data_IF_521881964674
#
_entry.id   IF_521881964674
#
_cell.length_a   1.000
_cell.length_b   1.000
_cell.length_c   1.000
_cell.angle_alpha   90.00
_cell.angle_beta   90.00
_cell.angle_gamma   90.00
#
_symmetry.space_group_name_H-M   'P 1'
#
loop_
_entity.id
_entity.type
_entity.pdbx_description
1 polymer ?
#
# COMPACT_ATOMS: atom_id res chain seq x y z
N UNK A 1 -81.62 56.50 -22.54
CA UNK A 1 -80.38 56.56 -22.61
C UNK A 1 -80.03 55.31 -22.24
N UNK A 2 -79.68 54.07 -23.51
CA UNK A 2 -79.16 53.02 -23.45
C UNK A 2 -77.71 53.18 -23.06
N UNK A 3 -77.09 52.52 -22.11
CA UNK A 3 -75.88 52.26 -21.87
C UNK A 3 -75.13 51.32 -22.61
N UNK A 4 -73.97 51.04 -23.12
CA UNK A 4 -73.59 50.30 -24.17
C UNK A 4 -72.77 49.09 -23.65
N UNK A 5 -73.63 47.83 -24.22
CA UNK A 5 -73.20 46.55 -23.53
C UNK A 5 -71.78 46.08 -24.88
N UNK A 6 -71.42 46.92 -25.42
CA UNK A 6 -70.71 45.95 -26.79
C UNK A 6 -69.13 46.25 -26.29
N UNK A 7 -69.06 47.00 -25.06
CA UNK A 7 -67.37 46.80 -24.95
C UNK A 7 -66.79 45.96 -24.27
N UNK A 8 -68.16 45.24 -23.23
CA UNK A 8 -67.24 43.95 -23.08
C UNK A 8 -66.98 42.35 -23.94
N UNK A 9 -67.88 42.57 -25.07
CA UNK A 9 -67.83 41.28 -25.88
C UNK A 9 -66.83 41.47 -26.92
N UNK A 10 -66.01 43.14 -27.37
CA UNK A 10 -65.04 43.47 -27.99
C UNK A 10 -63.74 43.14 -27.64
N UNK A 11 -63.73 42.64 -26.04
CA UNK A 11 -62.52 42.58 -25.64
C UNK A 11 -62.36 41.36 -25.05
N UNK A 12 -63.15 40.41 -25.33
CA UNK A 12 -63.74 39.20 -25.48
C UNK A 12 -63.02 38.89 -26.59
N UNK A 13 -63.65 39.04 -27.79
CA UNK A 13 -63.28 38.73 -28.99
C UNK A 13 -61.64 39.01 -29.28
N UNK A 14 -61.21 40.56 -29.07
CA UNK A 14 -59.78 40.60 -29.17
C UNK A 14 -58.93 39.78 -28.00
N UNK A 15 -59.50 39.15 -27.15
CA UNK A 15 -58.68 38.25 -26.26
C UNK A 15 -58.18 36.93 -27.17
N UNK A 16 -60.05 36.77 -27.65
CA UNK A 16 -59.80 35.56 -28.47
C UNK A 16 -58.99 35.28 -29.84
N UNK A 17 -59.07 36.58 -30.48
CA UNK A 17 -58.46 36.93 -31.35
C UNK A 17 -56.85 37.29 -30.95
N UNK A 18 -56.10 37.20 -30.03
CA UNK A 18 -54.70 36.95 -29.38
C UNK A 18 -54.61 35.79 -28.89
N UNK A 19 -55.39 35.14 -29.02
CA UNK A 19 -55.10 33.89 -27.70
C UNK A 19 -53.83 32.93 -29.07
N UNK A 20 -54.16 32.57 -30.31
CA UNK A 20 -53.43 32.42 -31.13
C UNK A 20 -51.81 32.50 -31.41
N UNK A 21 -51.55 33.71 -31.07
CA UNK A 21 -50.26 34.58 -31.24
C UNK A 21 -49.77 34.17 -29.78
N UNK A 22 -50.26 34.12 -28.85
CA UNK A 22 -50.00 33.90 -27.24
C UNK A 22 -49.50 32.88 -27.25
N UNK A 23 -50.09 31.81 -28.04
CA UNK A 23 -50.00 30.09 -28.10
C UNK A 23 -48.52 30.31 -28.72
N UNK A 24 -48.53 30.62 -29.87
CA UNK A 24 -47.66 30.66 -31.00
C UNK A 24 -46.21 30.91 -30.81
N UNK A 25 -46.30 32.01 -29.73
CA UNK A 25 -45.07 32.50 -28.97
C UNK A 25 -44.80 31.51 -27.87
N UNK A 26 -45.31 30.91 -27.02
CA UNK A 26 -45.57 30.27 -26.31
C UNK A 26 -44.75 28.75 -26.75
N UNK A 27 -45.30 28.06 -27.43
CA UNK A 27 -44.57 27.58 -28.58
C UNK A 27 -42.80 27.19 -28.87
N UNK A 28 -43.06 28.46 -29.67
CA UNK A 28 -41.45 28.89 -30.12
C UNK A 28 -40.60 29.18 -28.51
N UNK A 29 -40.76 29.92 -27.85
CA UNK A 29 -40.31 29.42 -26.55
C UNK A 29 -39.92 28.10 -26.05
N UNK A 30 -41.33 27.43 -26.04
CA UNK A 30 -40.58 25.49 -25.26
C UNK A 30 -39.78 25.31 -26.85
N UNK A 31 -40.13 25.39 -27.61
CA UNK A 31 -39.03 24.61 -28.93
C UNK A 31 -37.81 25.50 -28.67
N UNK A 32 -37.42 26.90 -28.45
CA UNK A 32 -35.95 26.85 -28.43
C UNK A 32 -35.34 26.50 -26.63
N UNK A 33 -36.43 26.34 -25.33
CA UNK A 33 -35.90 25.76 -24.83
C UNK A 33 -35.59 24.05 -24.73
N UNK A 34 -36.51 23.30 -25.58
CA UNK A 34 -36.15 22.44 -25.71
C UNK A 34 -35.20 21.75 -26.12
N UNK A 35 -34.71 22.45 -27.71
CA UNK A 35 -33.47 22.74 -28.33
C UNK A 35 -31.71 23.27 -27.20
N UNK A 36 -32.04 24.09 -26.95
CA UNK A 36 -31.41 24.39 -25.45
C UNK A 36 -30.96 23.18 -24.39
N UNK A 37 -32.02 22.25 -24.11
CA UNK A 37 -31.80 21.27 -23.05
C UNK A 37 -31.16 20.31 -23.95
N UNK A 38 -31.34 19.66 -25.62
CA UNK A 38 -30.74 18.83 -25.89
C UNK A 38 -29.59 19.27 -26.35
N UNK A 39 -29.12 20.43 -26.72
CA UNK A 39 -27.33 21.37 -26.85
C UNK A 39 -26.84 20.25 -25.00
N UNK A 40 -27.68 21.06 -23.91
CA UNK A 40 -26.77 20.53 -22.97
C UNK A 40 -26.67 18.97 -23.06
N UNK A 41 -27.57 18.38 -23.52
CA UNK A 41 -27.42 16.79 -22.82
C UNK A 41 -26.20 15.94 -24.10
N UNK A 42 -26.27 16.68 -25.46
CA UNK A 42 -25.17 16.20 -26.32
C UNK A 42 -23.66 16.62 -25.03
N UNK A 43 -23.75 17.75 -24.97
CA UNK A 43 -22.72 18.14 -24.14
C UNK A 43 -22.25 17.30 -22.97
N UNK A 44 -22.75 16.92 -22.00
CA UNK A 44 -22.46 16.03 -21.02
C UNK A 44 -22.35 14.38 -21.59
N UNK A 45 -22.68 14.48 -22.70
CA UNK A 45 -22.26 12.79 -23.32
C UNK A 45 -21.01 12.60 -23.46
N UNK A 46 -20.82 13.92 -24.02
CA UNK A 46 -19.05 13.90 -24.70
C UNK A 46 -18.52 14.32 -23.24
N UNK A 47 -18.83 14.67 -22.61
CA UNK A 47 -17.67 14.98 -21.15
C UNK A 47 -17.85 13.66 -20.51
N UNK A 48 -19.19 12.81 -20.53
CA UNK A 48 -18.89 11.48 -20.17
C UNK A 48 -18.28 10.49 -20.90
N UNK A 49 -18.10 10.64 -22.13
CA UNK A 49 -16.94 9.80 -23.21
C UNK A 49 -15.94 10.13 -22.52
N UNK A 50 -15.29 11.36 -22.73
CA UNK A 50 -13.79 12.09 -22.55
C UNK A 50 -13.46 11.57 -21.03
N UNK A 51 -14.10 11.57 -20.13
CA UNK A 51 -14.12 10.70 -18.53
C UNK A 51 -13.90 9.44 -18.73
N UNK A 52 -14.58 8.83 -19.67
CA UNK A 52 -14.71 6.94 -19.76
C UNK A 52 -13.51 7.03 -20.29
N UNK A 53 -12.92 7.74 -21.29
CA UNK A 53 -11.67 7.00 -22.27
C UNK A 53 -10.39 7.47 -21.10
N UNK A 54 -10.68 8.50 -20.21
CA UNK A 54 -9.46 9.13 -19.75
C UNK A 54 -8.87 8.00 -18.50
N UNK A 55 -10.19 7.81 -17.83
CA UNK A 55 -10.02 7.21 -16.41
C UNK A 55 -9.05 5.39 -16.48
N UNK A 56 -9.09 4.74 -17.46
CA UNK A 56 -8.41 3.91 -18.00
C UNK A 56 -6.73 4.46 -17.94
N UNK A 57 -6.35 5.30 -18.38
CA UNK A 57 -5.00 5.70 -18.27
C UNK A 57 -5.06 6.15 -16.88
N UNK A 58 -5.66 7.08 -16.54
CA UNK A 58 -5.35 7.26 -14.96
C UNK A 58 -4.75 6.30 -14.30
N UNK A 59 -5.60 4.85 -14.39
CA UNK A 59 -5.43 3.77 -13.42
C UNK A 59 -3.88 3.40 -13.81
N UNK A 60 -3.65 3.10 -15.58
CA UNK A 60 -2.69 2.15 -15.68
C UNK A 60 -1.11 3.83 -15.02
N UNK A 61 -1.46 4.91 -15.35
CA UNK A 61 -0.49 5.51 -14.78
C UNK A 61 -0.21 5.52 -13.04
N UNK A 62 -0.87 5.28 -12.31
CA UNK A 62 -1.16 4.73 -11.06
C UNK A 62 -0.41 3.70 -10.61
N UNK A 63 -0.55 2.40 -11.95
CA UNK A 63 0.08 1.41 -11.42
C UNK A 63 1.30 1.63 -11.71
N UNK A 64 1.97 2.27 -13.04
CA UNK A 64 3.09 2.43 -13.45
C UNK A 64 3.94 3.30 -12.16
N UNK A 65 3.47 4.57 -11.81
CA UNK A 65 4.13 4.89 -10.16
C UNK A 65 4.59 4.07 -9.43
N UNK A 66 3.11 3.00 -9.19
CA UNK A 66 3.44 2.13 -8.36
C UNK A 66 4.44 1.45 -8.06
N UNK A 67 4.57 0.64 -9.39
CA UNK A 67 5.61 -0.28 -9.81
C UNK A 67 7.10 0.43 -9.62
N UNK A 68 7.41 1.67 -10.28
CA UNK A 68 8.12 2.73 -10.35
C UNK A 68 9.28 2.98 -8.75
N UNK A 69 8.39 2.93 -7.63
CA UNK A 69 8.26 3.27 -6.18
C UNK A 69 9.10 1.83 -5.77
N UNK A 70 8.31 0.77 -5.94
CA UNK A 70 8.73 -0.23 -6.04
C UNK A 70 10.84 -0.70 -6.09
N UNK A 71 10.18 -0.51 -7.53
CA UNK A 71 11.80 -0.60 -8.01
C UNK A 71 12.93 0.46 -7.70
N UNK A 72 12.10 2.11 -7.51
CA UNK A 72 13.41 2.72 -6.51
C UNK A 72 13.76 1.99 -5.10
N UNK A 73 12.43 1.71 -4.48
CA UNK A 73 12.99 1.43 -2.88
C UNK A 73 13.95 -0.20 -3.25
N UNK A 74 13.98 -1.12 -4.50
CA UNK A 74 15.03 -2.29 -4.69
C UNK A 74 16.45 -1.55 -4.99
N UNK A 75 16.50 -0.31 -5.94
CA UNK A 75 17.85 0.73 -6.48
C UNK A 75 17.92 0.84 -4.69
N UNK A 76 17.53 1.72 -4.34
CA UNK A 76 18.17 2.20 -2.68
C UNK A 76 18.62 0.88 -1.56
N UNK A 77 17.72 -0.32 -1.60
CA UNK A 77 18.58 -1.32 -1.21
C UNK A 77 19.63 -1.72 -1.72
N UNK A 78 19.95 -1.95 -2.87
CA UNK A 78 21.65 -2.27 -3.14
C UNK A 78 22.25 -1.42 -3.28
N UNK A 79 21.60 0.05 -3.51
CA UNK A 79 22.82 1.02 -2.87
C UNK A 79 23.14 1.16 -1.79
N UNK A 80 22.03 0.59 -0.38
CA UNK A 80 22.97 0.37 0.68
C UNK A 80 24.17 -0.82 1.38
N UNK A 81 23.35 -1.69 0.08
CA UNK A 81 24.25 -2.70 0.32
C UNK A 81 25.71 -2.93 -0.34
N UNK A 82 25.71 -1.83 -1.73
CA UNK A 82 27.18 -1.90 -1.61
C UNK A 82 27.58 -0.62 -0.90
N UNK A 83 27.29 -0.24 -0.79
CA UNK A 83 27.62 1.26 0.44
C UNK A 83 28.73 0.53 1.95
N UNK A 84 27.60 -1.11 2.19
CA UNK A 84 28.21 -1.46 3.16
C UNK A 84 29.35 -2.20 2.75
N UNK A 85 29.07 -2.77 1.87
CA UNK A 85 30.44 -3.62 1.08
C UNK A 85 31.67 -2.96 0.93
N UNK A 86 31.48 -1.57 0.30
CA UNK A 86 32.99 -0.59 0.41
C UNK A 86 32.99 -0.10 1.38
N UNK A 87 32.17 0.37 2.37
CA UNK A 87 32.29 0.55 3.87
C UNK A 87 33.68 -0.58 4.33
N UNK A 88 32.67 -1.90 4.36
CA UNK A 88 33.87 -2.82 5.24
C UNK A 88 35.06 -3.58 4.18
N UNK A 89 35.06 -2.82 2.92
CA UNK A 89 36.45 -3.05 2.07
C UNK A 89 37.45 -2.01 2.47
N UNK A 90 36.70 -0.97 3.13
CA UNK A 90 37.75 0.49 2.87
C UNK A 90 38.49 0.26 4.31
N UNK A 91 37.59 -0.25 5.56
CA UNK A 91 37.67 -0.64 6.67
C UNK A 91 38.85 -1.25 7.23
N UNK A 92 38.77 -2.84 6.36
CA UNK A 92 39.17 -3.62 6.17
C UNK A 92 41.25 -3.87 6.48
N UNK A 93 41.30 -1.97 5.88
CA UNK A 93 42.47 -1.24 5.93
C UNK A 93 42.68 -0.79 7.25
N UNK A 94 42.56 -0.13 8.04
CA UNK A 94 42.10 0.14 9.24
C UNK A 94 41.71 -0.79 10.70
N UNK A 95 42.88 -1.62 10.99
CA UNK A 95 42.01 -2.20 12.18
C UNK A 95 42.13 -1.15 12.98
N UNK A 96 41.42 -0.63 13.56
CA UNK A 96 41.05 0.47 14.96
C UNK A 96 40.08 0.48 15.64
N UNK A 97 40.11 -0.40 16.82
CA UNK A 97 38.83 -0.56 17.66
C UNK A 97 37.75 0.17 17.46
N UNK A 98 37.55 1.08 16.78
CA UNK A 98 36.05 1.92 16.87
C UNK A 98 34.94 0.94 15.98
N UNK A 99 35.12 0.55 15.18
CA UNK A 99 34.65 0.27 14.07
C UNK A 99 33.69 -1.31 14.34
N UNK A 100 34.05 -2.21 15.61
CA UNK A 100 33.44 -3.12 16.25
C UNK A 100 32.12 -2.80 16.88
N UNK A 101 31.82 -1.12 17.25
CA UNK A 101 31.31 -0.94 18.10
C UNK A 101 29.79 -0.30 17.19
N UNK A 102 30.34 0.50 15.81
CA UNK A 102 29.34 0.94 14.79
C UNK A 102 28.76 -0.19 14.29
N UNK A 103 29.84 -1.27 14.01
CA UNK A 103 29.12 -2.65 13.41
C UNK A 103 28.20 -3.32 14.25
N UNK A 104 27.83 -3.48 15.68
CA UNK A 104 27.39 -4.28 16.34
C UNK A 104 26.29 -3.56 16.72
N UNK A 105 26.05 -1.94 16.32
CA UNK A 105 25.25 -1.14 16.60
C UNK A 105 24.41 -1.30 15.73
N UNK A 106 24.80 -1.64 14.44
CA UNK A 106 24.04 -1.41 13.36
C UNK A 106 23.24 -2.80 13.35
N UNK A 107 23.64 -3.94 13.68
CA UNK A 107 22.77 -5.12 13.67
C UNK A 107 22.10 -5.31 14.54
N UNK A 108 22.51 -4.55 15.92
CA UNK A 108 21.52 -4.51 16.90
C UNK A 108 20.25 -3.81 16.62
N UNK A 109 20.80 -2.73 16.00
CA UNK A 109 19.47 -1.86 15.52
C UNK A 109 18.25 -2.61 14.64
N UNK A 110 18.99 -3.35 13.66
CA UNK A 110 18.47 -4.29 12.33
C UNK A 110 17.34 -5.21 13.20
N UNK A 111 18.28 -5.98 14.23
CA UNK A 111 17.42 -6.98 15.12
C UNK A 111 16.51 -6.26 16.06
N UNK A 112 16.24 -5.11 16.03
CA UNK A 112 15.48 -4.41 16.99
C UNK A 112 14.28 -4.08 15.56
N UNK A 113 14.82 -3.52 14.80
CA UNK A 113 13.44 -3.24 13.99
C UNK A 113 12.68 -4.64 13.26
N UNK A 114 13.66 -6.27 13.27
CA UNK A 114 12.87 -7.01 13.06
C UNK A 114 11.69 -7.36 13.86
N UNK A 115 12.44 -7.72 15.11
CA UNK A 115 11.80 -8.03 16.49
C UNK A 115 10.17 -6.76 16.20
N UNK A 116 10.12 -5.56 15.88
CA UNK A 116 8.92 -4.84 16.22
C UNK A 116 8.48 -4.88 14.73
N UNK A 117 8.86 -5.32 13.95
CA UNK A 117 8.44 -5.48 12.78
C UNK A 117 7.07 -6.77 12.95
N UNK A 118 7.80 -8.21 13.12
CA UNK A 118 7.01 -9.45 13.90
C UNK A 118 6.06 -9.14 14.59
N UNK A 119 6.48 -8.17 15.78
CA UNK A 119 5.38 -7.45 16.77
C UNK A 119 4.08 -6.85 15.98
N UNK A 120 4.46 -5.82 14.90
CA UNK A 120 3.32 -5.30 14.19
C UNK A 120 2.46 -6.25 13.47
N UNK A 121 3.16 -7.06 12.82
CA UNK A 121 2.81 -8.24 12.18
C UNK A 121 1.76 -8.99 12.73
N UNK A 122 2.16 -9.15 14.08
CA UNK A 122 1.20 -10.08 15.23
C UNK A 122 -0.30 -9.04 15.14
N UNK A 123 -0.11 -7.84 15.46
CA UNK A 123 -1.18 -7.04 15.81
C UNK A 123 -1.99 -6.63 15.08
N UNK A 124 -0.99 -6.16 13.24
CA UNK A 124 -1.92 -6.27 12.19
C UNK A 124 -2.84 -6.90 11.88
N UNK A 125 -2.22 -8.53 12.07
CA UNK A 125 -3.72 -9.67 12.35
C UNK A 125 -4.21 -9.60 13.24
N UNK A 126 -4.25 -8.70 13.94
CA UNK A 126 -5.19 -9.00 15.31
C UNK A 126 -4.82 -10.00 16.87
N UNK A 127 -4.20 -10.43 16.31
CA UNK A 127 -2.89 -11.26 17.54
C UNK A 127 -2.28 -10.81 18.18
N UNK A 128 -2.54 -11.60 19.64
CA UNK A 128 -1.70 -11.32 20.75
C UNK A 128 -0.51 -12.09 20.85
N UNK A 129 -0.47 -12.82 19.93
CA UNK A 129 1.09 -13.75 20.11
C UNK A 129 1.76 -13.80 18.85
N UNK A 130 2.75 -13.79 18.85
CA UNK A 130 3.68 -14.02 17.51
C UNK A 130 4.04 -15.62 17.49
N UNK A 131 3.61 -15.84 16.22
CA UNK A 131 4.26 -17.31 15.53
C UNK A 131 5.57 -17.63 16.39
N UNK A 132 6.01 -18.64 16.51
CA UNK A 132 7.08 -19.51 17.16
C UNK A 132 8.25 -20.05 15.85
N UNK A 133 7.43 -20.00 14.62
CA UNK A 133 8.27 -19.86 13.32
C UNK A 133 9.04 -18.75 13.27
N UNK A 134 8.22 -17.21 13.88
CA UNK A 134 8.97 -16.08 13.00
C UNK A 134 10.26 -16.22 14.55
N UNK A 135 9.89 -16.27 15.44
CA UNK A 135 10.99 -16.08 16.66
C UNK A 135 11.86 -17.36 16.46
N UNK A 136 12.05 -18.50 15.79
CA UNK A 136 13.06 -19.33 15.06
C UNK A 136 13.63 -18.98 13.85
N UNK A 137 13.25 -17.64 12.94
CA UNK A 137 13.73 -17.06 11.85
C UNK A 137 14.82 -16.01 12.06
N UNK A 138 14.27 -15.35 13.59
CA UNK A 138 15.02 -14.55 14.17
C UNK A 138 16.13 -14.71 14.36
N UNK A 139 15.92 -16.04 15.32
CA UNK A 139 16.93 -16.98 15.81
C UNK A 139 18.58 -16.85 15.07
N UNK A 140 17.91 -18.10 13.60
CA UNK A 140 19.17 -18.45 12.66
C UNK A 140 19.09 -17.04 12.19
N UNK A 141 18.60 -15.83 11.97
CA UNK A 141 19.65 -14.48 11.58
C UNK A 141 20.76 -14.16 12.81
N UNK A 142 20.29 -14.49 13.81
CA UNK A 142 21.20 -13.88 14.93
C UNK A 142 22.26 -14.62 15.18
N UNK A 143 21.99 -16.36 14.74
CA UNK A 143 23.14 -17.47 14.44
C UNK A 143 23.86 -16.78 13.56
N UNK A 144 23.82 -16.56 12.32
CA UNK A 144 24.18 -16.18 10.98
C UNK A 144 25.12 -14.92 11.30
N UNK A 145 24.73 -13.97 12.13
CA UNK A 145 25.52 -12.63 12.07
C UNK A 145 26.86 -13.37 13.01
N UNK A 146 26.40 -14.19 13.79
CA UNK A 146 27.59 -14.73 14.82
C UNK A 146 28.75 -15.52 14.06
N UNK A 147 28.16 -16.29 13.23
CA UNK A 147 29.34 -17.35 12.07
C UNK A 147 29.44 -15.55 11.37
N UNK A 148 29.27 -15.00 10.84
CA UNK A 148 29.61 -13.71 9.75
C UNK A 148 30.71 -13.00 10.46
N UNK A 149 30.70 -12.60 12.06
CA UNK A 149 31.33 -11.97 12.77
C UNK A 149 33.05 -13.01 13.14
N UNK A 150 32.84 -14.31 13.35
CA UNK A 150 33.49 -15.13 13.78
C UNK A 150 34.57 -15.13 12.53
N UNK A 151 34.25 -15.67 11.29
CA UNK A 151 34.60 -15.54 10.11
C UNK A 151 35.39 -14.12 10.09
N UNK A 152 34.31 -13.54 9.78
CA UNK A 152 35.46 -11.85 9.97
C UNK A 152 36.60 -11.81 10.80
N UNK A 153 36.89 -12.24 12.00
CA UNK A 153 37.76 -12.23 12.92
C UNK A 153 37.24 -11.22 13.51
N UNK A 154 36.51 -10.52 13.75
CA UNK A 154 35.89 -9.73 14.83
C UNK A 154 34.92 -10.25 15.66
N UNK A 155 34.55 -11.60 16.07
CA UNK A 155 34.20 -12.31 17.18
C UNK A 155 35.53 -13.24 17.97
N UNK A 156 36.24 -12.60 18.84
CA UNK A 156 37.12 -13.59 19.36
C UNK A 156 36.64 -14.75 19.89
N UNK A 157 35.99 -15.86 19.72
CA UNK A 157 35.68 -16.84 19.75
C UNK A 157 36.70 -18.21 19.72
N UNK A 158 36.56 -19.28 20.58
CA UNK A 158 37.85 -20.46 20.28
C UNK A 158 37.42 -21.26 19.58
N UNK A 159 37.74 -22.12 18.85
CA UNK A 159 36.83 -23.15 17.99
C UNK A 159 36.28 -24.10 19.09
N UNK A 160 36.52 -23.86 20.38
CA UNK A 160 35.96 -25.23 20.80
C UNK A 160 34.80 -24.23 21.74
N UNK A 161 34.77 -22.88 21.89
CA UNK A 161 33.91 -22.26 21.89
C UNK A 161 32.37 -22.29 20.40
N UNK A 162 32.93 -22.06 20.15
CA UNK A 162 32.28 -22.38 18.56
C UNK A 162 31.60 -23.56 17.87
N UNK A 163 32.35 -24.45 18.07
CA UNK A 163 31.71 -26.02 18.41
C UNK A 163 30.24 -26.22 20.30
N UNK A 164 31.03 -25.83 20.90
CA UNK A 164 30.04 -25.66 21.74
C UNK A 164 28.81 -25.28 21.34
N UNK A 165 28.71 -23.40 21.33
CA UNK A 165 27.91 -23.24 20.95
C UNK A 165 26.89 -23.81 19.39
N UNK A 166 27.78 -24.67 18.44
CA UNK A 166 26.95 -24.67 17.26
C UNK A 166 26.03 -26.14 18.17
N UNK A 167 26.54 -26.68 18.59
CA UNK A 167 25.86 -27.91 19.82
C UNK A 167 24.61 -27.59 20.84
N UNK A 168 25.07 -26.32 21.30
CA UNK A 168 23.92 -25.93 22.05
C UNK A 168 22.49 -25.68 20.93
N UNK A 169 22.86 -24.88 19.84
CA UNK A 169 21.38 -24.47 18.71
C UNK A 169 21.49 -25.94 18.48
N UNK A 170 21.80 -26.63 18.23
CA UNK A 170 21.18 -28.21 17.92
C UNK A 170 20.72 -28.98 18.56
N UNK A 171 21.14 -28.74 20.07
CA UNK A 171 19.68 -29.04 21.16
C UNK A 171 18.60 -28.46 21.24
N UNK A 172 18.83 -27.28 21.02
CA UNK A 172 17.75 -26.27 21.31
C UNK A 172 17.02 -26.65 19.85
N UNK A 173 17.39 -26.33 18.42
CA UNK A 173 16.58 -26.89 17.48
C UNK A 173 15.78 -28.09 17.69
N UNK A 174 16.48 -28.88 17.98
CA UNK A 174 15.52 -29.97 18.34
C UNK A 174 15.10 -30.39 19.36
N UNK A 175 14.61 -29.35 20.38
CA UNK A 175 14.01 -29.78 21.59
C UNK A 175 12.70 -28.44 20.56
N UNK A 176 12.55 -27.49 20.17
CA UNK A 176 11.75 -27.19 19.00
C UNK A 176 11.15 -28.27 18.65
N UNK A 177 12.22 -28.84 17.42
CA UNK A 177 11.31 -29.76 16.29
C UNK A 177 10.58 -30.97 17.37
N UNK A 178 11.05 -31.54 18.69
CA UNK A 178 10.33 -32.37 19.54
C UNK A 178 9.17 -31.84 19.90
N UNK A 179 9.21 -30.65 20.29
CA UNK A 179 7.84 -30.03 20.77
C UNK A 179 7.03 -29.51 19.83
N UNK A 180 7.07 -29.55 18.65
CA UNK A 180 6.15 -29.60 17.43
C UNK A 180 5.59 -30.53 17.35
N UNK A 181 6.50 -31.69 17.00
CA UNK A 181 5.99 -33.03 16.96
C UNK A 181 4.99 -34.00 17.95
N UNK A 182 4.82 -33.30 19.36
CA UNK A 182 3.82 -33.52 20.09
C UNK A 182 2.72 -32.75 19.94
N UNK A 183 2.73 -31.77 19.26
CA UNK A 183 1.45 -30.82 19.06
C UNK A 183 0.42 -31.95 17.60
N UNK A 184 1.77 -32.69 16.45
CA UNK A 184 1.20 -33.58 15.65
C UNK A 184 0.50 -34.58 15.88
N UNK A 185 1.35 -34.97 16.97
CA UNK A 185 0.84 -36.78 17.57
C UNK A 185 -0.10 -36.83 18.24
N UNK A 186 -1.27 -35.15 19.24
CA UNK A 186 -2.07 -35.02 19.73
C UNK A 186 -3.00 -34.55 18.28
N UNK A 187 -3.37 -34.49 17.71
CA UNK A 187 -3.75 -34.01 16.65
C UNK A 187 -4.62 -35.50 16.05
N UNK A 188 -4.06 -35.98 16.13
CA UNK A 188 -4.16 -37.71 15.42
C UNK A 188 -4.98 -38.69 16.39
N UNK A 189 -4.69 -38.16 17.47
CA UNK A 189 -5.98 -39.25 19.12
C UNK A 189 -6.96 -38.39 18.90
N UNK A 190 -7.65 -37.79 18.49
CA UNK A 190 -8.60 -37.19 18.30
C UNK A 190 -10.14 -37.54 17.35
N UNK A 191 -9.82 -37.83 16.63
CA UNK A 191 -10.14 -38.93 15.47
C UNK A 191 -10.37 -39.97 16.25
#
# INVERSE_FOLDING_TARGET
>A
MEAPADTNNRDYLLRVMTLPNEAQKNLERLAEKNQSLHNVLNSQDLIITDISETIPNVMNIEEKLANTDAELEKVNHQINNAHFVLYETLTKREKNGHFVGDFLKNILSKLQTLMVETCNDALSKGLTDVSIMSVIDIEQQVLKIIEDMHNGGMYPETDEEAGSRATIIEMHTKKILNFLKGFVGEADRTL
#
